data_IF_073583562580
#
_entry.id   IF_073583562580
#
_cell.length_a   1.000
_cell.length_b   1.000
_cell.length_c   1.000
_cell.angle_alpha   90.00
_cell.angle_beta   90.00
_cell.angle_gamma   90.00
#
_symmetry.space_group_name_H-M   'P 1'
#
loop_
_entity.id
_entity.type
_entity.pdbx_description
1 polymer ?
#
# COMPACT_ATOMS: atom_id res chain seq x y z
N UNK A 1 30.75 7.91 66.52
CA UNK A 1 31.08 7.14 64.80
C UNK A 1 29.84 5.82 64.63
N UNK A 2 28.52 6.74 64.60
CA UNK A 2 27.10 6.06 64.35
C UNK A 2 26.71 5.94 62.81
N UNK A 3 25.88 5.05 62.27
CA UNK A 3 25.26 5.27 61.75
C UNK A 3 24.69 5.50 60.47
N UNK A 4 24.59 4.21 59.61
CA UNK A 4 23.70 4.08 57.99
C UNK A 4 24.21 2.86 57.65
N UNK A 5 24.23 1.59 58.04
CA UNK A 5 24.16 0.96 56.49
C UNK A 5 22.78 0.36 56.09
N UNK A 6 22.51 1.23 54.41
CA UNK A 6 21.99 0.78 53.47
C UNK A 6 21.86 -0.11 52.94
N UNK A 7 20.33 -1.31 53.58
CA UNK A 7 20.42 -2.84 52.77
C UNK A 7 19.80 -2.50 51.55
N UNK A 8 20.72 -2.68 50.21
CA UNK A 8 19.84 -2.50 49.04
C UNK A 8 19.06 -4.14 48.86
N UNK A 9 17.72 -4.35 48.87
CA UNK A 9 16.61 -5.36 48.54
C UNK A 9 16.33 -5.14 47.02
N UNK A 10 17.10 -6.48 46.94
CA UNK A 10 16.85 -7.14 45.40
C UNK A 10 15.39 -7.81 45.30
N UNK A 11 14.89 -7.28 44.48
CA UNK A 11 13.51 -8.12 44.33
C UNK A 11 13.89 -9.10 43.09
N UNK A 12 13.27 -9.93 43.85
CA UNK A 12 13.16 -11.42 42.90
C UNK A 12 11.66 -11.60 42.08
N UNK A 13 11.70 -11.52 41.10
CA UNK A 13 10.70 -12.16 40.19
C UNK A 13 10.48 -13.42 40.04
N UNK A 14 9.29 -14.12 40.55
CA UNK A 14 9.49 -15.50 40.36
C UNK A 14 8.85 -16.07 38.62
N UNK A 15 10.06 -17.30 38.52
CA UNK A 15 9.33 -18.11 37.22
C UNK A 15 7.86 -18.00 36.68
N UNK A 16 7.77 -17.90 35.64
CA UNK A 16 6.46 -17.95 35.26
C UNK A 16 6.23 -19.42 34.40
N UNK A 17 5.83 -20.07 34.68
CA UNK A 17 5.60 -21.73 34.33
C UNK A 17 4.51 -22.02 32.77
N UNK A 18 5.30 -22.63 31.78
CA UNK A 18 5.08 -23.25 30.66
C UNK A 18 3.61 -23.60 30.60
N UNK A 19 2.86 -22.93 29.86
CA UNK A 19 1.30 -23.50 29.31
C UNK A 19 1.85 -24.39 27.81
N UNK A 20 1.86 -25.60 27.82
CA UNK A 20 2.12 -26.22 26.31
C UNK A 20 0.77 -26.66 25.05
N UNK A 21 1.29 -26.24 24.36
CA UNK A 21 0.56 -27.09 22.56
C UNK A 21 -0.77 -26.93 22.48
N UNK A 22 -0.71 -25.91 21.63
CA UNK A 22 -1.84 -26.41 20.96
C UNK A 22 -1.76 -25.27 19.27
N UNK A 23 -0.91 -24.45 19.10
CA UNK A 23 -0.52 -24.05 17.74
C UNK A 23 0.18 -24.63 16.10
N UNK A 24 0.88 -25.91 16.42
CA UNK A 24 1.18 -26.48 15.71
C UNK A 24 0.18 -27.68 15.33
N UNK A 25 -0.59 -28.11 15.51
CA UNK A 25 -1.31 -29.29 15.03
C UNK A 25 -3.15 -28.31 13.91
N UNK A 26 -2.77 -27.08 14.34
CA UNK A 26 -3.74 -26.31 13.30
C UNK A 26 -3.13 -25.86 11.99
N UNK A 27 -1.56 -25.86 11.81
CA UNK A 27 -1.27 -26.00 10.64
C UNK A 27 -0.60 -26.56 9.71
N UNK A 28 -0.64 -27.76 10.52
CA UNK A 28 -0.29 -29.23 9.25
C UNK A 28 -1.36 -29.88 8.59
N UNK A 29 -2.85 -29.85 8.95
CA UNK A 29 -4.15 -29.85 8.19
C UNK A 29 -4.54 -28.99 6.98
N UNK A 30 -4.20 -27.73 7.38
CA UNK A 30 -4.24 -26.43 5.94
C UNK A 30 -3.36 -26.99 5.02
N UNK A 31 -2.00 -27.72 4.95
CA UNK A 31 -1.24 -28.35 3.94
C UNK A 31 -1.36 -29.18 3.14
N UNK A 32 -2.58 -29.80 4.00
CA UNK A 32 -2.93 -31.24 2.90
C UNK A 32 -4.25 -31.13 2.35
N UNK A 33 -5.24 -30.15 2.17
CA UNK A 33 -5.86 -29.39 1.50
C UNK A 33 -5.60 -28.99 0.13
N UNK A 34 -4.50 -28.32 0.31
CA UNK A 34 -3.93 -27.74 -0.96
C UNK A 34 -3.43 -28.76 -2.16
N UNK A 35 -3.05 -29.79 -2.01
CA UNK A 35 -2.45 -30.67 -2.58
C UNK A 35 -3.33 -31.58 -3.78
N UNK A 36 -4.55 -31.25 -3.85
CA UNK A 36 -5.45 -31.77 -4.95
C UNK A 36 -6.74 -31.45 -5.92
N UNK A 37 -5.86 -30.21 -5.78
CA UNK A 37 -6.68 -29.13 -6.77
C UNK A 37 -5.87 -28.88 -8.53
N UNK A 38 -6.69 -29.94 -9.92
CA UNK A 38 -6.59 -29.84 -10.98
C UNK A 38 -6.16 -28.72 -11.65
N UNK A 39 -5.66 -28.29 -11.99
CA UNK A 39 -4.75 -27.42 -13.12
C UNK A 39 -4.80 -27.18 -14.16
N UNK A 40 -6.32 -26.40 -14.77
CA UNK A 40 -7.04 -26.72 -16.19
C UNK A 40 -6.20 -25.16 -16.48
N UNK A 41 -5.26 -25.35 -17.40
CA UNK A 41 -4.57 -24.18 -18.04
C UNK A 41 -6.01 -23.00 -19.39
N UNK A 42 -5.75 -22.32 -18.87
CA UNK A 42 -6.49 -21.44 -19.82
C UNK A 42 -5.88 -19.92 -19.85
N UNK A 43 -4.92 -19.62 -21.15
CA UNK A 43 -4.42 -18.40 -21.07
C UNK A 43 -4.97 -17.24 -22.01
N UNK A 44 -5.02 -16.14 -21.78
CA UNK A 44 -5.94 -15.07 -22.33
C UNK A 44 -5.06 -14.47 -23.35
N UNK A 45 -4.94 -14.41 -24.80
CA UNK A 45 -4.50 -13.94 -25.78
C UNK A 45 -5.01 -12.87 -26.05
N UNK A 46 -4.45 -11.41 -25.94
CA UNK A 46 -4.28 -10.05 -26.07
C UNK A 46 -3.43 -9.61 -27.69
N UNK A 47 -4.90 -9.96 -28.36
CA UNK A 47 -4.53 -9.26 -29.72
C UNK A 47 -4.59 -7.52 -29.60
N UNK A 48 -3.55 -7.00 -29.66
CA UNK A 48 -3.41 -5.74 -29.80
C UNK A 48 -3.49 -5.37 -31.16
N UNK A 49 -4.96 -4.44 -31.74
CA UNK A 49 -4.93 -3.54 -33.19
C UNK A 49 -4.15 -2.52 -33.50
N UNK A 50 -3.45 -2.48 -34.32
CA UNK A 50 -2.60 -1.05 -34.91
C UNK A 50 -3.91 0.18 -35.27
N UNK A 51 -3.47 1.45 -34.76
CA UNK A 51 -3.97 2.56 -35.29
C UNK A 51 -3.17 2.88 -36.21
N UNK A 52 -3.67 4.24 -37.31
CA UNK A 52 -2.85 4.53 -38.84
C UNK A 52 -2.43 5.67 -38.45
N UNK A 53 -1.32 6.25 -39.18
CA UNK A 53 0.21 6.91 -39.40
C UNK A 53 -0.52 8.16 -40.16
N UNK A 54 -0.66 9.36 -39.68
CA UNK A 54 -0.33 10.50 -39.53
C UNK A 54 0.76 10.93 -40.68
N UNK A 55 0.04 11.42 -42.32
CA UNK A 55 1.36 12.19 -42.90
C UNK A 55 1.85 13.29 -42.45
N UNK A 56 3.38 13.54 -42.29
CA UNK A 56 3.82 15.26 -42.11
C UNK A 56 4.53 15.40 -43.63
N UNK A 57 3.97 16.58 -43.94
CA UNK A 57 4.30 17.12 -45.55
C UNK A 57 6.17 17.10 -45.32
N UNK A 58 6.80 16.51 -46.01
CA UNK A 58 8.02 17.14 -47.04
C UNK A 58 8.48 18.68 -47.33
N UNK A 59 8.92 19.53 -46.30
CA UNK A 59 9.20 20.91 -47.03
C UNK A 59 11.06 20.48 -47.39
N UNK A 60 10.86 20.67 -48.90
CA UNK A 60 12.17 20.36 -49.62
C UNK A 60 13.43 22.09 -49.43
N UNK A 61 14.36 21.90 -48.78
CA UNK A 61 15.52 22.69 -49.25
C UNK A 61 16.87 21.97 -49.40
N UNK A 62 17.31 21.93 -50.62
CA UNK A 62 18.28 21.07 -51.31
C UNK A 62 20.14 21.52 -50.33
N UNK A 63 20.39 20.86 -49.99
CA UNK A 63 21.94 21.28 -49.69
C UNK A 63 22.76 19.85 -50.37
N UNK A 64 23.83 19.76 -50.49
CA UNK A 64 24.72 18.44 -50.76
C UNK A 64 24.99 17.56 -49.78
N UNK A 65 24.26 16.37 -50.02
CA UNK A 65 24.77 14.84 -49.17
C UNK A 65 25.46 14.09 -50.22
N UNK A 66 26.68 13.58 -50.34
CA UNK A 66 27.06 12.52 -50.24
C UNK A 66 26.22 10.94 -50.01
N UNK A 67 25.89 10.52 -51.19
CA UNK A 67 25.00 9.41 -51.09
C UNK A 67 25.45 8.73 -49.97
N UNK A 68 24.64 8.60 -48.61
CA UNK A 68 25.03 7.50 -48.36
C UNK A 68 23.81 6.37 -48.57
N UNK A 69 24.81 4.85 -48.18
CA UNK A 69 23.90 4.00 -48.91
C UNK A 69 22.42 3.91 -48.10
N UNK A 70 21.64 3.22 -48.98
CA UNK A 70 20.35 3.07 -48.76
C UNK A 70 19.99 2.09 -47.31
N UNK A 71 20.40 2.04 -46.17
CA UNK A 71 20.35 0.81 -45.52
C UNK A 71 18.72 0.47 -45.55
N UNK A 72 18.37 -0.81 -46.08
CA UNK A 72 17.10 -0.94 -45.78
C UNK A 72 17.26 -2.10 -44.42
N UNK A 73 16.67 -1.75 -43.53
CA UNK A 73 16.65 -2.38 -42.04
C UNK A 73 15.15 -3.27 -42.45
N UNK A 74 15.02 -4.66 -42.27
CA UNK A 74 14.18 -5.41 -42.02
C UNK A 74 13.94 -6.27 -40.79
N UNK A 75 13.01 -5.58 -40.48
CA UNK A 75 12.69 -6.17 -38.92
C UNK A 75 12.47 -7.93 -38.57
N UNK A 76 13.13 -9.27 -38.78
CA UNK A 76 12.05 -10.44 -38.68
C UNK A 76 11.98 -10.96 -36.99
N UNK A 77 10.75 -11.12 -36.79
CA UNK A 77 10.24 -11.37 -35.62
C UNK A 77 9.96 -12.97 -34.98
N UNK A 78 10.84 -13.77 -35.10
CA UNK A 78 10.89 -15.14 -35.01
C UNK A 78 11.88 -15.95 -34.32
N UNK A 79 11.94 -17.35 -34.44
CA UNK A 79 12.88 -18.24 -33.60
C UNK A 79 13.66 -18.93 -34.39
N UNK A 80 13.97 -18.28 -36.12
CA UNK A 80 14.36 -18.78 -36.99
C UNK A 80 15.24 -18.49 -37.70
N UNK A 81 16.57 -19.71 -37.90
CA UNK A 81 17.65 -19.50 -38.53
C UNK A 81 17.60 -17.77 -39.69
N UNK A 82 18.34 -17.26 -39.72
CA UNK A 82 19.09 -16.59 -40.89
C UNK A 82 19.90 -17.24 -41.35
N UNK A 83 19.25 -17.25 -42.81
CA UNK A 83 20.35 -17.41 -43.90
C UNK A 83 20.82 -16.48 -45.19
N UNK A 84 21.46 -15.53 -45.01
CA UNK A 84 22.10 -14.91 -46.05
C UNK A 84 22.44 -15.64 -47.15
N UNK A 85 22.19 -15.34 -48.63
CA UNK A 85 22.43 -15.38 -50.04
C UNK A 85 23.18 -14.16 -50.00
N UNK A 86 24.56 -14.39 -50.04
CA UNK A 86 26.02 -13.47 -50.53
C UNK A 86 25.60 -12.09 -49.79
N UNK A 87 26.05 -11.79 -48.11
CA UNK A 87 26.42 -10.40 -47.89
C UNK A 87 27.04 -10.89 -45.99
N UNK A 88 27.41 -10.11 -45.56
CA UNK A 88 27.76 -10.41 -44.06
C UNK A 88 26.75 -10.06 -42.89
N UNK A 89 26.25 -11.12 -42.56
CA UNK A 89 24.94 -11.33 -41.45
C UNK A 89 25.90 -10.84 -40.32
N UNK A 90 25.66 -9.18 -40.05
CA UNK A 90 25.78 -8.87 -38.77
C UNK A 90 24.51 -9.08 -37.27
N UNK A 91 24.69 -9.97 -37.09
CA UNK A 91 23.39 -10.09 -35.27
C UNK A 91 23.97 -9.46 -34.52
N UNK A 92 23.48 -8.24 -34.38
CA UNK A 92 23.69 -7.40 -33.34
C UNK A 92 23.01 -7.76 -32.05
N UNK A 93 23.26 -8.55 -31.32
CA UNK A 93 22.40 -8.98 -30.20
C UNK A 93 22.55 -7.65 -29.21
N UNK A 94 21.90 -6.63 -28.86
CA UNK A 94 21.52 -5.62 -27.92
C UNK A 94 21.02 -6.64 -26.94
N UNK A 95 22.35 -6.58 -25.94
CA UNK A 95 22.74 -6.33 -24.67
C UNK A 95 21.73 -5.43 -23.45
N UNK A 96 20.50 -5.69 -23.27
CA UNK A 96 20.40 -5.36 -22.03
C UNK A 96 20.99 -3.94 -21.48
N UNK A 97 21.19 -2.89 -21.17
CA UNK A 97 22.47 -2.48 -20.34
C UNK A 97 21.96 -2.76 -19.17
N UNK A 98 23.47 -3.24 -18.63
CA UNK A 98 23.32 -3.57 -16.54
C UNK A 98 22.34 -2.28 -15.78
N UNK A 99 21.21 -2.61 -15.13
CA UNK A 99 20.99 -1.95 -14.42
C UNK A 99 21.53 -1.43 -13.34
N UNK A 100 22.09 -0.51 -13.26
CA UNK A 100 22.56 0.28 -12.05
C UNK A 100 22.06 0.74 -10.76
N UNK A 101 22.53 -0.84 -9.90
CA UNK A 101 22.24 -0.69 -8.77
C UNK A 101 22.62 0.70 -8.09
N UNK A 102 21.64 1.70 -7.25
CA UNK A 102 21.89 2.62 -6.93
C UNK A 102 22.30 1.85 -5.05
N UNK A 103 23.46 1.93 -4.31
CA UNK A 103 23.41 2.02 -3.08
C UNK A 103 23.32 3.02 -2.20
N UNK A 104 21.82 2.82 -1.76
CA UNK A 104 21.42 3.79 -0.91
C UNK A 104 22.07 3.63 0.56
N UNK A 105 23.01 4.45 0.93
CA UNK A 105 23.94 4.79 2.41
C UNK A 105 22.94 5.02 3.07
N UNK A 106 22.49 4.25 3.92
CA UNK A 106 20.85 5.04 5.06
C UNK A 106 22.13 6.08 5.74
N UNK A 107 22.23 7.44 5.48
CA UNK A 107 22.65 8.40 6.04
C UNK A 107 21.47 9.01 7.51
N UNK A 108 22.33 9.62 8.28
CA UNK A 108 21.18 10.06 9.49
C UNK A 108 20.45 10.92 8.76
N UNK A 109 20.34 11.34 7.70
CA UNK A 109 19.01 11.84 7.73
C UNK A 109 17.86 11.45 6.95
N UNK A 110 17.73 9.82 7.04
CA UNK A 110 16.88 9.10 6.71
C UNK A 110 16.10 8.60 7.81
N UNK A 111 14.65 8.06 7.38
CA UNK A 111 14.06 7.47 8.70
C UNK A 111 14.37 6.17 9.09
N UNK A 112 14.22 5.99 10.49
CA UNK A 112 15.36 5.42 11.46
C UNK A 112 14.85 3.75 11.24
N UNK A 113 14.80 2.50 11.75
CA UNK A 113 14.93 1.38 11.59
C UNK A 113 12.99 0.95 12.32
N UNK A 114 13.35 1.69 13.49
CA UNK A 114 11.55 1.61 13.88
C UNK A 114 10.61 2.31 12.80
N UNK A 115 10.38 3.37 12.76
CA UNK A 115 9.86 3.82 11.61
C UNK A 115 9.14 3.64 10.57
N UNK A 116 10.44 2.68 10.13
CA UNK A 116 10.42 1.94 8.99
C UNK A 116 9.86 0.51 9.07
N UNK A 117 9.67 0.37 10.30
CA UNK A 117 8.90 -1.18 10.94
C UNK A 117 7.31 -0.56 11.23
N UNK A 118 6.79 0.89 11.48
CA UNK A 118 6.02 0.69 11.65
C UNK A 118 4.80 1.52 10.08
N UNK A 119 5.97 1.72 9.59
CA UNK A 119 5.54 2.06 8.33
C UNK A 119 5.21 0.56 7.07
N UNK A 120 6.33 -0.29 7.42
CA UNK A 120 5.85 -1.38 6.70
C UNK A 120 4.46 -2.16 7.49
N UNK A 121 4.06 -2.04 8.64
CA UNK A 121 2.92 -3.02 9.26
C UNK A 121 1.55 -1.60 8.84
N UNK A 122 1.67 -0.47 8.81
CA UNK A 122 0.31 0.32 8.10
C UNK A 122 0.48 -0.21 7.09
N UNK A 123 1.32 -0.20 6.00
CA UNK A 123 1.26 -0.54 4.42
C UNK A 123 0.60 -1.81 4.62
N UNK A 124 1.11 -2.51 5.03
CA UNK A 124 0.49 -4.14 5.34
C UNK A 124 -1.05 -4.27 5.24
N UNK A 125 -1.23 -3.52 6.59
CA UNK A 125 -3.00 -3.06 7.35
C UNK A 125 -3.99 -2.35 6.11
N UNK A 126 -3.03 -1.43 5.26
CA UNK A 126 -3.52 -0.76 4.20
C UNK A 126 -4.00 -2.01 2.62
N UNK A 127 -3.50 -2.93 2.59
CA UNK A 127 -3.49 -3.54 1.70
C UNK A 127 -4.26 -4.25 1.62
N UNK A 128 -4.10 -4.97 3.35
CA UNK A 128 -5.25 -6.14 3.55
C UNK A 128 -7.11 -5.69 3.48
N UNK A 129 -6.48 -4.44 4.57
CA UNK A 129 -8.35 -3.29 4.27
C UNK A 129 -8.82 -3.27 2.61
N UNK A 130 -7.48 -2.69 1.77
CA UNK A 130 -8.20 -2.63 0.24
C UNK A 130 -8.56 -4.16 -0.57
N UNK A 131 -7.63 -5.15 -0.44
CA UNK A 131 -8.18 -6.39 -0.58
C UNK A 131 -9.79 -6.89 -0.26
N UNK A 132 -9.61 -6.77 0.90
CA UNK A 132 -11.13 -7.00 2.01
C UNK A 132 -11.86 -5.86 1.02
N UNK A 133 -12.01 -4.69 0.80
CA UNK A 133 -13.35 -3.75 0.42
C UNK A 133 -13.81 -3.89 -1.33
N UNK A 134 -12.13 -3.39 -2.17
CA UNK A 134 -12.08 -3.61 -3.53
C UNK A 134 -11.75 -4.97 -4.22
N UNK A 135 -12.72 -4.88 -5.43
CA UNK A 135 -12.38 -5.86 -5.95
C UNK A 135 -11.11 -6.52 -6.50
N UNK A 136 -10.45 -5.09 -6.91
CA UNK A 136 -9.11 -5.24 -7.50
C UNK A 136 -8.44 -5.31 -6.54
N UNK A 137 -7.65 -6.29 -6.22
CA UNK A 137 -5.92 -6.49 -5.68
C UNK A 137 -5.23 -5.10 -5.55
N UNK A 138 -4.56 -4.79 -4.48
CA UNK A 138 -3.48 -3.90 -4.38
C UNK A 138 -2.63 -4.92 -4.18
N UNK A 139 -1.12 -4.64 -5.12
CA UNK A 139 -0.18 -4.78 -5.16
C UNK A 139 0.77 -4.20 -4.07
N UNK A 140 1.87 -4.95 -3.42
CA UNK A 140 2.88 -4.12 -2.27
C UNK A 140 3.40 -3.15 -3.05
N UNK A 141 3.81 -3.74 -4.32
CA UNK A 141 4.91 -2.73 -4.45
C UNK A 141 4.00 -1.38 -5.49
N UNK A 142 3.04 -1.34 -5.95
CA UNK A 142 1.85 -0.14 -5.87
C UNK A 142 1.38 0.19 -4.76
N UNK A 143 1.11 -0.26 -3.87
CA UNK A 143 1.02 0.48 -2.17
C UNK A 143 2.32 0.90 -2.16
N UNK A 144 3.80 1.00 -1.99
CA UNK A 144 5.00 1.60 -1.89
C UNK A 144 5.27 2.74 -2.88
N UNK A 145 4.65 2.31 -4.59
CA UNK A 145 5.22 3.19 -5.02
C UNK A 145 4.48 4.36 -4.60
N UNK A 146 3.13 4.85 -3.87
CA UNK A 146 2.30 5.58 -3.56
C UNK A 146 2.66 6.04 -2.30
N UNK A 147 3.24 5.79 -1.34
CA UNK A 147 3.75 6.24 -0.04
C UNK A 147 4.95 6.40 -0.57
N UNK A 148 5.92 6.24 -1.71
CA UNK A 148 7.29 6.87 -1.78
C UNK A 148 7.30 8.20 -2.62
N UNK A 149 5.95 8.17 -3.17
CA UNK A 149 5.24 9.65 -3.92
C UNK A 149 4.90 10.41 -2.88
N UNK A 150 4.07 10.00 -2.25
CA UNK A 150 3.72 11.24 -0.80
C UNK A 150 5.02 11.86 -0.14
N UNK A 151 5.37 11.03 0.04
CA UNK A 151 7.02 11.60 0.71
C UNK A 151 7.74 12.44 -0.06
N UNK A 152 7.40 12.13 -1.85
CA UNK A 152 8.44 12.84 -3.08
C UNK A 152 10.05 12.20 -2.54
N UNK A 153 9.53 10.88 -2.27
CA UNK A 153 11.17 9.68 -2.35
C UNK A 153 10.62 8.47 -3.51
N UNK A 154 11.99 7.96 -3.76
CA UNK A 154 11.67 7.34 -4.76
C UNK A 154 11.38 5.78 -4.03
N UNK A 155 12.40 5.30 -3.00
CA UNK A 155 12.22 4.13 -1.92
C UNK A 155 12.00 4.58 -0.73
N UNK A 156 11.39 3.91 -0.21
CA UNK A 156 11.10 4.09 1.56
C UNK A 156 12.36 4.32 2.16
N UNK A 157 13.62 3.38 1.95
CA UNK A 157 15.18 4.49 2.19
C UNK A 157 15.28 5.30 2.29
N UNK A 158 14.77 5.71 1.22
CA UNK A 158 14.91 7.54 1.02
C UNK A 158 14.39 8.24 1.59
N UNK A 159 13.10 7.97 1.83
CA UNK A 159 12.05 8.83 3.02
C UNK A 159 13.03 9.69 4.07
N UNK A 160 12.85 11.12 3.90
CA UNK A 160 13.54 11.94 5.10
C UNK A 160 12.85 11.88 6.21
N UNK A 161 13.27 12.17 7.26
CA UNK A 161 12.75 11.82 8.48
C UNK A 161 11.76 13.36 9.46
N UNK A 162 11.83 13.88 8.66
CA UNK A 162 11.08 15.06 8.58
C UNK A 162 9.10 14.84 7.56
N UNK A 163 9.58 13.95 6.44
CA UNK A 163 8.05 13.55 5.59
C UNK A 163 7.83 12.31 6.63
N UNK A 164 8.51 11.73 7.27
CA UNK A 164 7.65 10.25 8.18
C UNK A 164 6.58 10.51 8.08
N UNK A 165 5.75 11.63 8.77
CA UNK A 165 4.61 12.06 9.29
C UNK A 165 3.43 12.39 8.13
N UNK A 166 4.11 12.73 6.89
CA UNK A 166 3.38 12.66 5.55
C UNK A 166 2.75 11.49 5.02
N UNK A 167 3.87 10.28 5.09
CA UNK A 167 3.79 9.49 4.64
C UNK A 167 2.71 8.44 5.82
N UNK A 168 2.54 8.70 6.57
CA UNK A 168 1.84 8.03 7.67
C UNK A 168 0.49 8.68 7.37
N UNK A 169 0.27 9.67 7.28
CA UNK A 169 -0.98 10.71 7.21
C UNK A 169 -1.67 10.47 6.09
N UNK A 170 -0.50 10.01 4.94
CA UNK A 170 -1.50 9.52 3.51
C UNK A 170 -1.99 8.13 3.56
N UNK A 171 -1.04 7.55 4.16
CA UNK A 171 -1.63 5.80 4.62
C UNK A 171 -3.04 5.81 5.27
N UNK A 172 -2.81 6.32 6.32
CA UNK A 172 -3.82 7.18 7.44
C UNK A 172 -5.35 7.18 6.42
N UNK A 173 -5.16 8.10 5.79
CA UNK A 173 -6.23 8.97 4.57
C UNK A 173 -6.32 8.06 3.97
N UNK A 174 -5.78 7.21 3.23
CA UNK A 174 -6.13 6.51 2.23
C UNK A 174 -6.95 5.01 2.64
N UNK A 175 -6.55 5.09 4.45
CA UNK A 175 -7.38 3.97 4.94
C UNK A 175 -8.60 4.20 5.40
N UNK A 176 -8.73 5.59 5.57
CA UNK A 176 -10.72 6.48 5.99
C UNK A 176 -10.79 6.68 4.77
N UNK A 177 -10.81 6.78 3.31
CA UNK A 177 -11.38 6.96 2.39
C UNK A 177 -11.81 5.34 2.25
N UNK A 178 -11.14 4.36 2.11
CA UNK A 178 -11.76 3.14 2.23
C UNK A 178 -12.69 2.59 3.09
N UNK A 179 -12.59 2.85 4.59
CA UNK A 179 -13.32 2.66 5.32
C UNK A 179 -14.35 3.62 5.28
N UNK A 180 -14.87 4.48 4.42
CA UNK A 180 -15.88 5.46 3.92
C UNK A 180 -16.21 4.83 2.83
N UNK A 181 -16.29 4.09 1.85
CA UNK A 181 -16.48 3.37 0.74
C UNK A 181 -18.11 2.89 1.30
N UNK A 182 -18.61 2.87 0.46
CA UNK A 182 -20.42 2.06 0.30
C UNK A 182 -20.16 0.84 0.46
N UNK A 183 -19.62 -0.16 0.40
CA UNK A 183 -19.47 -0.92 0.94
C UNK A 183 -18.54 -1.91 1.78
N UNK A 184 -17.56 -0.75 2.36
CA UNK A 184 -17.09 -0.78 3.63
C UNK A 184 -17.83 -1.54 5.08
N UNK A 185 -18.95 -1.38 4.86
CA UNK A 185 -19.78 -1.78 6.14
C UNK A 185 -20.43 -3.32 6.14
N UNK A 186 -20.33 -3.90 4.63
CA UNK A 186 -20.70 -5.31 4.70
C UNK A 186 -19.88 -6.17 4.14
N UNK A 187 -18.28 -5.85 4.10
CA UNK A 187 -17.38 -6.66 3.56
C UNK A 187 -16.17 -6.15 4.90
N UNK A 188 -16.33 -5.47 5.82
CA UNK A 188 -15.19 -5.30 7.08
C UNK A 188 -16.16 -5.73 8.25
N UNK A 189 -15.64 -6.34 9.09
CA UNK A 189 -16.80 -6.60 10.31
C UNK A 189 -16.28 -5.50 11.75
N UNK A 190 -15.25 -5.08 11.25
CA UNK A 190 -13.86 -4.45 11.90
C UNK A 190 -14.79 -2.88 11.76
N UNK A 191 -15.39 -2.72 11.08
CA UNK A 191 -15.84 -1.38 10.29
C UNK A 191 -16.54 -0.42 11.22
N UNK A 192 -17.60 -1.38 12.49
CA UNK A 192 -18.58 -1.11 13.07
C UNK A 192 -17.58 -0.22 14.55
N UNK A 193 -16.70 -1.34 14.73
CA UNK A 193 -15.59 -1.07 15.85
C UNK A 193 -14.77 0.46 15.65
N UNK A 194 -14.55 0.31 14.41
CA UNK A 194 -13.20 1.52 13.86
C UNK A 194 -14.25 2.66 13.67
N UNK A 195 -15.61 2.52 13.35
CA UNK A 195 -16.37 3.97 13.45
C UNK A 195 -16.78 4.90 14.80
N UNK A 196 -16.87 3.29 15.06
CA UNK A 196 -17.31 4.18 16.82
C UNK A 196 -16.01 4.81 17.53
N UNK A 197 -15.25 3.91 17.06
CA UNK A 197 -13.56 4.22 18.19
C UNK A 197 -13.02 5.77 16.94
N UNK A 198 -13.45 6.05 15.84
CA UNK A 198 -12.94 7.47 14.84
C UNK A 198 -14.54 8.18 15.75
N UNK A 199 -15.37 8.05 16.25
CA UNK A 199 -16.33 9.80 16.47
C UNK A 199 -15.56 9.96 17.89
N UNK A 200 -15.70 8.52 18.81
CA UNK A 200 -14.90 9.30 20.67
C UNK A 200 -13.54 9.43 20.07
N UNK A 201 -12.88 9.42 19.28
CA UNK A 201 -11.13 9.65 19.29
C UNK A 201 -11.41 11.15 18.69
N UNK A 202 -12.89 11.42 17.67
CA UNK A 202 -12.56 12.91 17.77
C UNK A 202 -13.79 13.87 18.65
N UNK A 203 -14.60 13.25 19.19
CA UNK A 203 -15.00 13.79 20.65
C UNK A 203 -13.63 14.12 21.64
N UNK A 204 -13.03 13.40 22.01
CA UNK A 204 -11.71 13.37 23.18
C UNK A 204 -10.82 14.22 22.76
N UNK A 205 -10.49 14.29 21.37
CA UNK A 205 -9.24 14.96 20.59
C UNK A 205 -9.62 16.32 20.53
N UNK A 206 -10.68 16.85 19.99
CA UNK A 206 -11.13 18.33 19.08
C UNK A 206 -12.40 18.84 20.45
N UNK A 207 -12.86 17.81 21.04
CA UNK A 207 -13.65 18.84 22.23
C UNK A 207 -13.65 18.10 23.74
N UNK A 208 -12.62 18.12 23.92
CA UNK A 208 -12.06 18.35 25.31
C UNK A 208 -12.79 16.84 25.74
N UNK A 209 -13.48 15.75 25.46
CA UNK A 209 -14.35 14.53 26.07
C UNK A 209 -15.29 15.21 25.69
N UNK A 210 -16.21 16.12 25.56
CA UNK A 210 -17.39 16.44 25.09
C UNK A 210 -18.26 15.60 23.71
N UNK A 211 -18.98 14.51 24.79
CA UNK A 211 -19.86 13.41 23.70
C UNK A 211 -20.92 14.25 22.89
N UNK A 212 -20.24 15.15 21.78
CA UNK A 212 -21.41 15.51 20.95
C UNK A 212 -21.63 14.98 20.34
N UNK A 213 -21.98 13.75 19.79
CA UNK A 213 -23.23 12.68 19.21
C UNK A 213 -23.89 12.47 20.19
N UNK A 214 -24.27 11.89 21.12
CA UNK A 214 -24.95 11.93 22.06
C UNK A 214 -26.21 12.29 22.00
N UNK A 215 -26.39 14.08 21.56
CA UNK A 215 -27.99 14.79 21.86
C UNK A 215 -28.08 15.01 20.41
N UNK A 216 -27.32 14.23 19.21
CA UNK A 216 -27.58 13.79 17.61
C UNK A 216 -28.18 12.42 17.41
N UNK A 217 -28.01 12.11 18.59
CA UNK A 217 -28.51 10.43 18.54
C UNK A 217 -29.61 10.61 18.93
N UNK A 218 -30.12 10.63 20.26
CA UNK A 218 -31.16 10.99 21.03
C UNK A 218 -32.40 11.86 19.97
N UNK A 219 -31.65 13.01 19.33
CA UNK A 219 -33.05 14.18 18.73
C UNK A 219 -33.29 12.88 17.34
N UNK A 220 -32.12 12.59 16.82
CA UNK A 220 -32.53 11.83 15.32
C UNK A 220 -33.01 10.21 15.60
N UNK A 221 -32.62 9.42 16.06
CA UNK A 221 -32.49 8.07 16.31
C UNK A 221 -33.41 7.71 17.58
N UNK A 222 -33.40 8.22 18.26
CA UNK A 222 -34.04 7.56 19.34
C UNK A 222 -32.90 7.03 20.41
N UNK A 223 -31.70 6.85 19.87
CA UNK A 223 -30.56 5.48 20.45
C UNK A 223 -29.87 6.70 21.84
N UNK A 224 -29.55 5.82 22.81
CA UNK A 224 -29.00 6.48 23.90
C UNK A 224 -27.70 5.88 23.75
N UNK A 225 -27.01 4.76 22.76
CA UNK A 225 -25.82 4.64 22.41
C UNK A 225 -25.15 4.36 21.42
N UNK A 226 -23.89 4.43 20.80
CA UNK A 226 -23.75 3.99 19.85
C UNK A 226 -23.98 2.59 19.20
N UNK A 227 -23.70 1.88 20.10
CA UNK A 227 -23.59 0.35 19.66
C UNK A 227 -25.63 -0.04 18.90
N UNK A 228 -26.52 0.52 19.28
CA UNK A 228 -27.78 0.82 19.00
C UNK A 228 -28.06 1.26 17.78
N UNK A 229 -26.95 1.97 17.16
CA UNK A 229 -27.87 2.32 16.10
C UNK A 229 -27.73 1.38 14.58
N UNK A 230 -28.26 1.55 13.50
CA UNK A 230 -28.36 0.87 12.19
C UNK A 230 -27.00 1.38 11.94
N UNK A 231 -26.38 0.41 10.63
CA UNK A 231 -25.23 0.88 9.64
C UNK A 231 -25.85 2.41 8.88
N UNK A 232 -26.82 2.35 8.52
CA UNK A 232 -26.82 4.05 7.98
C UNK A 232 -26.89 4.87 9.27
N UNK A 233 -27.01 5.01 9.91
CA UNK A 233 -27.53 6.10 10.93
C UNK A 233 -25.87 6.27 11.76
N UNK A 234 -25.26 5.49 12.04
CA UNK A 234 -24.21 5.19 12.54
C UNK A 234 -23.09 6.33 11.42
N UNK A 235 -23.35 5.72 10.25
CA UNK A 235 -22.25 7.00 9.21
C UNK A 235 -23.21 8.04 9.37
N UNK A 236 -24.43 8.35 9.17
CA UNK A 236 -24.83 9.57 9.46
C UNK A 236 -24.22 10.13 10.73
N UNK A 237 -24.28 9.54 11.56
CA UNK A 237 -23.74 10.24 13.11
C UNK A 237 -22.00 10.46 12.81
N UNK A 238 -21.37 9.51 12.11
CA UNK A 238 -20.10 9.81 11.80
C UNK A 238 -20.04 11.20 10.72
N UNK A 239 -20.75 11.32 9.81
CA UNK A 239 -20.30 12.41 9.15
C UNK A 239 -20.64 14.29 9.44
N UNK A 240 -21.93 13.61 10.74
CA UNK A 240 -22.60 15.08 11.61
C UNK A 240 -21.33 15.13 12.15
N UNK A 241 -21.06 14.20 13.13
CA UNK A 241 -19.52 14.26 13.96
C UNK A 241 -18.31 14.99 13.27
N UNK A 242 -17.95 14.69 12.12
CA UNK A 242 -16.65 14.79 11.16
C UNK A 242 -17.14 16.21 10.66
N UNK A 243 -18.06 16.45 10.11
CA UNK A 243 -18.68 18.19 9.99
C UNK A 243 -18.89 19.23 11.22
N UNK A 244 -19.03 18.95 11.54
CA UNK A 244 -18.86 19.64 13.10
C UNK A 244 -16.90 20.30 13.38
N UNK A 245 -17.76 21.62 13.10
CA UNK A 245 -16.51 22.47 13.35
C UNK A 245 -15.84 22.36 15.18
N UNK A 246 -14.97 22.57 15.25
CA UNK A 246 -14.46 22.78 16.76
C UNK A 246 -15.32 24.58 16.68
N UNK A 247 -16.06 25.04 17.25
CA UNK A 247 -16.36 26.09 17.95
C UNK A 247 -15.03 26.93 18.22
N UNK A 248 -13.80 27.51 17.96
CA UNK A 248 -13.38 28.40 18.70
C UNK A 248 -14.28 29.15 19.85
#
# INVERSE_FOLDING_TARGET
>A
MEGGKSSAKIIQFPAQKRRDSNVRDAFEELARVIADAPVESVAPVIKRAKAPAKKAKQSTTSSALKERPNLQIDVVRGTTNIIGNHGAVNVLQVQRPPTVRKIIQTSEKHITQEQRVELHALKDEWVALHDVIKKQPLSHSSAWKRINASAGATTYREIEQHRFSDAVTFVKKEMAILRNMKSAPAKDESWRAAKIGAIKARCKNQFSGVDIYKPYISKKFGASSLTELATDELQKTYAYVMAKKNGG
#
